data_IF_541387675902
#
_entry.id   IF_541387675902
#
_cell.length_a   1.000
_cell.length_b   1.000
_cell.length_c   1.000
_cell.angle_alpha   90.00
_cell.angle_beta   90.00
_cell.angle_gamma   90.00
#
_symmetry.space_group_name_H-M   'P 1'
#
loop_
_entity.id
_entity.type
_entity.pdbx_description
1 polymer ?
#
# COMPACT_ATOMS: atom_id res chain seq x y z
N UNK A 1 7.86 -13.23 10.95
CA UNK A 1 6.64 -14.69 10.39
C UNK A 1 6.79 -14.91 9.53
N UNK A 2 6.91 -16.43 9.30
CA UNK A 2 7.07 -16.82 8.07
C UNK A 2 6.42 -17.99 7.39
N UNK A 3 5.48 -17.94 6.51
CA UNK A 3 4.58 -19.07 5.94
C UNK A 3 5.20 -19.79 4.97
N UNK A 4 4.73 -20.82 5.05
CA UNK A 4 5.49 -21.97 3.53
C UNK A 4 3.69 -22.27 2.99
N UNK A 5 3.25 -22.27 1.55
CA UNK A 5 2.25 -22.34 0.83
C UNK A 5 2.63 -23.11 -0.29
N UNK A 6 2.26 -24.32 -0.82
CA UNK A 6 1.72 -24.41 -2.03
C UNK A 6 0.94 -23.99 -3.26
N UNK A 7 1.19 -23.14 -4.27
CA UNK A 7 -0.33 -23.26 -5.01
C UNK A 7 0.81 -23.71 -6.48
N UNK A 8 -0.60 -23.80 -7.32
CA UNK A 8 -0.59 -23.93 -8.60
C UNK A 8 -0.89 -22.92 -9.66
N UNK A 9 0.06 -22.87 -10.46
CA UNK A 9 0.38 -21.62 -11.57
C UNK A 9 0.34 -22.26 -12.87
N UNK A 10 -0.34 -21.38 -13.69
CA UNK A 10 0.02 -22.35 -15.08
C UNK A 10 1.26 -22.08 -16.03
N UNK A 11 1.35 -22.81 -16.73
CA UNK A 11 2.88 -23.35 -17.16
C UNK A 11 3.65 -21.93 -17.86
N UNK A 12 2.63 -20.97 -18.47
CA UNK A 12 3.35 -19.65 -18.62
C UNK A 12 4.02 -18.96 -17.53
N UNK A 13 3.09 -18.84 -16.89
CA UNK A 13 3.77 -18.04 -15.12
C UNK A 13 4.94 -18.99 -14.83
N UNK A 14 4.88 -20.20 -15.06
CA UNK A 14 5.96 -20.83 -13.87
C UNK A 14 7.39 -20.69 -15.23
N UNK A 15 7.20 -20.98 -16.76
CA UNK A 15 8.31 -20.51 -17.43
C UNK A 15 8.75 -18.84 -17.34
N UNK A 16 8.15 -18.12 -17.07
CA UNK A 16 8.32 -16.56 -17.09
C UNK A 16 9.20 -16.84 -15.50
N UNK A 17 8.41 -17.18 -14.57
CA UNK A 17 9.06 -17.17 -13.06
C UNK A 17 10.63 -18.13 -13.53
N UNK A 18 10.51 -18.98 -13.76
CA UNK A 18 12.08 -19.63 -13.91
C UNK A 18 13.28 -18.55 -14.71
N UNK A 19 12.64 -17.53 -15.66
CA UNK A 19 13.53 -16.62 -16.02
C UNK A 19 13.79 -15.13 -15.46
N UNK A 20 12.68 -15.17 -13.93
CA UNK A 20 13.00 -14.06 -13.83
C UNK A 20 13.33 -13.71 -12.51
N UNK A 21 13.14 -14.85 -12.16
CA UNK A 21 13.30 -15.09 -10.24
C UNK A 21 14.92 -15.96 -10.24
N UNK A 22 15.81 -15.95 -11.17
CA UNK A 22 16.84 -16.10 -11.02
C UNK A 22 17.19 -17.71 -9.88
N UNK A 23 17.58 -17.90 -8.96
CA UNK A 23 17.66 -18.89 -8.08
C UNK A 23 16.43 -18.76 -6.93
N UNK A 24 15.96 -17.76 -6.62
CA UNK A 24 15.18 -17.63 -5.48
C UNK A 24 13.80 -17.53 -5.87
N UNK A 25 13.06 -18.22 -6.40
CA UNK A 25 11.16 -18.03 -6.89
C UNK A 25 10.41 -17.47 -6.07
N UNK A 26 10.23 -17.89 -4.48
CA UNK A 26 9.93 -17.20 -3.30
C UNK A 26 10.51 -15.62 -3.18
N UNK A 27 11.73 -15.29 -3.12
CA UNK A 27 11.56 -13.87 -3.03
C UNK A 27 11.63 -13.01 -3.82
N UNK A 28 11.21 -13.06 -5.24
CA UNK A 28 10.51 -12.70 -6.29
C UNK A 28 8.85 -12.58 -6.50
N UNK A 29 8.17 -13.47 -5.72
CA UNK A 29 6.66 -13.80 -5.59
C UNK A 29 6.47 -12.96 -4.60
N UNK A 30 7.63 -12.79 -3.61
CA UNK A 30 6.81 -11.99 -1.84
C UNK A 30 7.32 -10.49 -2.86
N UNK A 31 8.13 -10.38 -3.24
CA UNK A 31 8.32 -8.71 -3.70
C UNK A 31 7.24 -8.41 -5.01
N UNK A 32 7.04 -8.87 -5.66
CA UNK A 32 5.91 -9.15 -6.39
C UNK A 32 4.50 -8.61 -5.36
N UNK A 33 4.15 -9.64 -4.65
CA UNK A 33 3.35 -9.39 -3.64
C UNK A 33 3.12 -8.45 -3.01
N UNK A 34 4.31 -7.65 -2.64
CA UNK A 34 4.56 -6.66 -1.54
C UNK A 34 4.57 -5.20 -2.39
N UNK A 35 4.25 -5.45 -3.78
CA UNK A 35 4.73 -4.32 -4.42
C UNK A 35 2.96 -4.11 -4.72
N UNK A 36 1.92 -5.24 -5.00
CA UNK A 36 0.81 -5.11 -5.46
C UNK A 36 -0.05 -5.19 -3.88
N UNK A 37 0.61 -5.37 -2.68
CA UNK A 37 0.17 -4.84 -1.61
C UNK A 37 0.02 -2.81 -1.40
N UNK A 38 1.24 -2.75 -1.94
CA UNK A 38 1.61 -1.10 -1.64
C UNK A 38 0.53 -0.82 -2.32
N UNK A 39 0.69 -1.01 -3.80
CA UNK A 39 -0.85 -0.09 -4.83
C UNK A 39 -2.25 -0.33 -4.16
N UNK A 40 -2.36 -1.57 -3.59
CA UNK A 40 -3.57 -1.76 -2.75
C UNK A 40 -3.92 -0.68 -2.16
N UNK A 41 -2.85 -0.73 -0.63
CA UNK A 41 -2.67 0.13 0.52
C UNK A 41 -2.92 1.97 -0.04
N UNK A 42 -2.35 1.94 -1.23
CA UNK A 42 -2.35 3.54 -1.87
C UNK A 42 -4.01 3.71 -2.87
N UNK A 43 -4.51 2.99 -3.41
CA UNK A 43 -5.88 2.88 -4.05
C UNK A 43 -6.71 3.19 -2.98
N UNK A 44 -6.30 2.28 -1.92
CA UNK A 44 -7.59 2.66 -0.34
C UNK A 44 -6.98 3.71 -0.08
N UNK A 45 -6.21 4.00 0.54
CA UNK A 45 -5.87 5.58 1.12
C UNK A 45 -6.34 6.76 0.03
N UNK A 46 -6.00 7.07 -0.98
CA UNK A 46 -7.03 7.64 -2.06
C UNK A 46 -8.71 7.84 -2.00
N UNK A 47 -9.06 6.35 -1.95
CA UNK A 47 -10.66 6.01 -1.86
C UNK A 47 -10.89 6.85 0.01
N UNK A 48 -10.34 6.21 0.54
CA UNK A 48 -10.59 6.87 2.08
C UNK A 48 -10.41 8.18 2.29
N UNK A 49 -9.72 8.97 1.27
CA UNK A 49 -9.12 10.63 1.15
C UNK A 49 -10.85 11.30 0.36
N UNK A 50 -11.27 10.35 -0.63
CA UNK A 50 -12.17 11.39 -1.70
C UNK A 50 -13.50 11.30 -0.44
N UNK A 51 -13.82 10.11 0.50
CA UNK A 51 -14.61 10.36 1.12
C UNK A 51 -14.89 11.16 2.11
N UNK A 52 -13.81 10.78 2.83
CA UNK A 52 -13.72 11.94 3.67
C UNK A 52 -13.12 13.31 3.67
N UNK A 53 -12.93 13.86 1.81
CA UNK A 53 -13.51 15.32 1.67
C UNK A 53 -14.72 15.24 1.34
N UNK A 54 -15.46 14.72 0.92
CA UNK A 54 -17.20 15.07 0.75
C UNK A 54 -18.20 14.72 1.97
N UNK A 55 -17.10 14.13 3.11
CA UNK A 55 -17.94 14.13 4.17
C UNK A 55 -17.92 15.95 4.88
N UNK A 56 -18.73 16.20 5.10
CA UNK A 56 -18.67 17.86 5.65
C UNK A 56 -18.51 18.02 6.74
N UNK A 57 -19.22 17.06 8.19
CA UNK A 57 -18.86 16.94 9.66
C UNK A 57 -17.60 16.48 9.52
N UNK A 58 -16.85 15.87 8.87
CA UNK A 58 -15.30 15.74 9.23
C UNK A 58 -14.61 16.89 8.35
N UNK A 59 -14.93 17.12 7.55
CA UNK A 59 -14.07 18.42 7.25
C UNK A 59 -13.92 19.55 8.18
N UNK A 60 -15.45 19.77 8.90
CA UNK A 60 -15.50 20.69 9.78
C UNK A 60 -14.67 20.54 10.99
N UNK A 61 -14.96 19.28 11.58
CA UNK A 61 -13.93 18.57 12.59
C UNK A 61 -12.14 19.19 12.27
N UNK A 62 -11.92 18.72 10.58
CA UNK A 62 -10.72 18.90 10.37
C UNK A 62 -9.85 20.00 10.33
N UNK A 63 -10.51 20.88 9.84
CA UNK A 63 -10.54 22.77 10.08
C UNK A 63 -10.71 23.24 11.56
N UNK A 64 -11.27 22.45 12.88
CA UNK A 64 -10.52 22.79 14.31
C UNK A 64 -9.58 22.70 14.42
N UNK A 65 -8.59 21.33 13.97
CA UNK A 65 -7.30 21.02 13.65
C UNK A 65 -6.39 21.74 13.01
N UNK A 66 -6.61 22.43 12.28
CA UNK A 66 -6.06 23.16 11.54
C UNK A 66 -4.74 23.94 12.46
N UNK A 67 -5.66 24.82 13.30
CA UNK A 67 -5.04 25.75 14.48
C UNK A 67 -3.92 25.14 15.06
N UNK A 68 -3.72 23.80 15.30
CA UNK A 68 -2.39 23.35 15.92
C UNK A 68 -1.41 22.76 14.79
N UNK A 69 -1.49 23.50 13.90
CA UNK A 69 -0.78 23.22 12.73
C UNK A 69 0.75 23.24 12.73
N UNK A 70 0.98 24.82 13.74
CA UNK A 70 1.79 25.49 13.79
C UNK A 70 2.35 24.90 14.96
N UNK A 71 2.00 24.21 16.23
CA UNK A 71 2.63 24.18 17.33
C UNK A 71 3.94 23.56 17.66
N UNK A 72 4.96 24.34 18.09
CA UNK A 72 6.24 23.91 18.27
C UNK A 72 7.24 23.66 17.01
N UNK A 73 6.47 24.54 16.11
CA UNK A 73 7.59 25.08 14.95
C UNK A 73 7.87 26.36 15.20
N UNK A 74 9.40 26.88 15.28
CA UNK A 74 9.65 28.24 16.10
C UNK A 74 9.41 29.20 14.84
N UNK A 75 8.43 30.22 14.98
CA UNK A 75 8.66 31.10 14.20
C UNK A 75 9.86 31.88 13.90
N UNK A 76 10.70 32.13 12.59
CA UNK A 76 11.40 33.01 11.89
C UNK A 76 11.44 34.57 12.29
#
# INVERSE_FOLDING_TARGET
MTNRATITISDECWEYLGKVAGDNRSAYINDLLNKDLRNYQEQKAIQDNIEEAEDLDYQNELAEWDVTLMDGIPNE
#
